data_IF_787186175853
#
_entry.id   IF_787186175853
#
_cell.length_a   1.000
_cell.length_b   1.000
_cell.length_c   1.000
_cell.angle_alpha   90.00
_cell.angle_beta   90.00
_cell.angle_gamma   90.00
#
_symmetry.space_group_name_H-M   'P 1'
#
loop_
_entity.id
_entity.type
_entity.pdbx_description
1 polymer ?
#
# COMPACT_ATOMS: atom_id res chain seq x y z
N UNK A 1 19.40 -10.17 9.29
CA UNK A 1 20.44 -9.75 10.00
C UNK A 1 21.22 -11.07 10.55
N UNK A 2 20.40 -12.21 10.99
CA UNK A 2 20.95 -13.30 11.54
C UNK A 2 21.91 -14.19 10.09
N UNK A 3 21.63 -14.37 8.97
CA UNK A 3 22.29 -14.64 8.00
C UNK A 3 23.51 -14.01 7.67
N UNK A 4 23.29 -12.73 7.74
CA UNK A 4 24.50 -12.08 7.74
C UNK A 4 25.69 -12.53 8.63
N UNK A 5 25.05 -12.49 10.11
CA UNK A 5 25.85 -12.71 11.35
C UNK A 5 26.37 -14.01 11.17
N UNK A 6 25.75 -15.43 10.77
CA UNK A 6 26.42 -16.81 10.97
C UNK A 6 27.31 -16.61 9.76
N UNK A 7 26.91 -15.92 8.70
CA UNK A 7 27.91 -16.08 7.32
C UNK A 7 29.31 -15.52 8.22
N UNK A 8 29.37 -13.89 8.92
CA UNK A 8 30.26 -14.04 9.34
C UNK A 8 31.18 -14.36 10.32
N UNK A 9 30.37 -15.20 11.24
CA UNK A 9 31.00 -16.26 12.21
C UNK A 9 31.87 -17.28 11.57
N UNK A 10 30.97 -17.88 10.10
CA UNK A 10 31.72 -19.05 9.23
C UNK A 10 32.60 -18.45 8.76
N UNK A 11 32.89 -17.05 7.97
CA UNK A 11 34.28 -16.65 7.71
C UNK A 11 35.32 -16.21 8.95
N UNK A 12 35.26 -15.99 9.95
CA UNK A 12 35.58 -15.66 11.08
C UNK A 12 36.53 -17.28 11.59
N UNK A 13 35.71 -18.31 11.50
CA UNK A 13 36.06 -19.88 12.12
C UNK A 13 36.91 -20.45 10.93
N UNK A 14 36.54 -20.10 9.47
CA UNK A 14 37.74 -20.32 8.43
C UNK A 14 39.08 -19.69 8.67
N UNK A 15 39.18 -18.65 8.32
CA UNK A 15 40.29 -17.52 8.92
C UNK A 15 41.10 -17.86 9.54
N UNK A 16 40.69 -18.87 10.97
CA UNK A 16 41.28 -19.00 12.27
C UNK A 16 41.73 -20.47 12.00
N UNK A 17 41.29 -21.50 11.40
CA UNK A 17 41.40 -22.36 11.46
C UNK A 17 42.60 -22.65 9.93
N UNK A 18 42.16 -21.86 9.03
CA UNK A 18 43.42 -21.65 7.68
C UNK A 18 44.97 -20.97 8.15
N UNK A 19 44.64 -19.87 9.38
CA UNK A 19 45.97 -19.41 9.79
C UNK A 19 46.58 -20.66 11.00
N UNK A 20 45.87 -21.35 11.68
CA UNK A 20 46.41 -22.46 12.60
C UNK A 20 47.03 -23.47 11.93
N UNK A 21 46.37 -23.84 10.61
CA UNK A 21 47.38 -24.93 9.51
C UNK A 21 48.10 -24.32 8.82
N UNK A 22 48.93 -23.22 9.24
CA UNK A 22 49.62 -22.17 8.16
C UNK A 22 49.71 -22.33 6.62
N UNK A 23 48.15 -22.23 6.14
CA UNK A 23 47.95 -21.87 5.18
C UNK A 23 48.56 -20.77 4.55
N UNK A 24 48.48 -20.49 3.18
CA UNK A 24 48.89 -19.30 2.38
C UNK A 24 47.88 -18.38 2.10
N UNK A 25 48.32 -16.96 2.36
CA UNK A 25 47.49 -15.80 2.58
C UNK A 25 46.60 -15.38 1.40
N UNK A 26 47.10 -16.06 0.49
CA UNK A 26 46.27 -16.20 -0.62
C UNK A 26 44.73 -17.35 -0.39
N UNK A 27 45.52 -18.33 -0.43
CA UNK A 27 44.63 -19.69 0.39
C UNK A 27 43.37 -19.40 1.42
N UNK A 28 43.76 -18.45 2.49
CA UNK A 28 43.03 -17.91 3.50
C UNK A 28 41.73 -17.19 2.77
N UNK A 29 42.45 -16.17 2.28
CA UNK A 29 41.33 -15.18 1.82
C UNK A 29 40.15 -15.88 0.77
N UNK A 30 40.55 -16.45 -0.05
CA UNK A 30 40.00 -17.08 -0.82
C UNK A 30 39.04 -18.23 -0.25
N UNK A 31 39.08 -18.71 0.70
CA UNK A 31 38.25 -19.87 1.30
C UNK A 31 37.18 -19.30 2.29
N UNK A 32 38.07 -18.09 3.17
CA UNK A 32 37.62 -17.21 3.76
C UNK A 32 35.86 -16.43 3.17
N UNK A 33 36.36 -16.11 1.76
CA UNK A 33 35.44 -15.32 1.12
C UNK A 33 34.64 -16.34 0.31
N UNK A 34 34.93 -17.53 0.21
CA UNK A 34 34.04 -18.48 -0.60
C UNK A 34 33.57 -19.12 0.37
N UNK A 35 33.64 -18.65 2.05
CA UNK A 35 32.90 -19.65 2.91
C UNK A 35 31.54 -18.56 3.40
N UNK A 36 31.95 -17.36 3.71
CA UNK A 36 31.25 -16.72 3.72
C UNK A 36 29.93 -16.31 2.53
N UNK A 37 29.94 -16.00 1.44
CA UNK A 37 29.33 -16.19 0.31
C UNK A 37 28.50 -17.19 0.46
N UNK A 38 29.09 -18.20 0.15
CA UNK A 38 28.66 -20.12 0.05
C UNK A 38 27.53 -20.39 1.48
N UNK A 39 28.04 -19.67 3.02
CA UNK A 39 27.06 -20.05 3.90
C UNK A 39 25.93 -18.77 4.05
N UNK A 40 26.19 -17.99 3.48
CA UNK A 40 25.30 -16.75 3.18
C UNK A 40 24.30 -17.40 2.10
N UNK A 41 24.56 -17.76 0.64
CA UNK A 41 23.46 -18.19 -0.05
C UNK A 41 22.76 -19.36 0.25
N UNK A 42 23.57 -20.30 0.97
CA UNK A 42 22.81 -21.72 1.42
C UNK A 42 22.03 -21.21 2.41
N UNK A 43 21.93 -20.40 3.91
CA UNK A 43 21.31 -19.72 4.57
C UNK A 43 19.94 -19.03 3.74
N UNK A 44 20.67 -17.99 2.74
CA UNK A 44 19.36 -17.12 1.80
C UNK A 44 18.18 -18.05 1.63
N UNK A 45 19.28 -19.05 1.18
CA UNK A 45 17.56 -19.99 0.04
C UNK A 45 16.70 -20.96 0.76
N UNK A 46 17.49 -21.71 1.76
CA UNK A 46 16.59 -22.12 3.30
C UNK A 46 15.71 -21.14 3.80
N UNK A 47 16.33 -19.99 3.88
CA UNK A 47 14.72 -18.81 4.62
C UNK A 47 14.02 -18.15 3.69
N UNK A 48 14.52 -18.76 2.28
CA UNK A 48 13.47 -18.45 1.46
C UNK A 48 12.50 -19.19 0.72
N UNK A 49 13.19 -20.31 0.46
CA UNK A 49 11.86 -21.47 0.91
C UNK A 49 10.56 -21.76 1.99
N UNK A 50 11.14 -21.52 3.00
CA UNK A 50 10.56 -21.48 4.20
C UNK A 50 9.42 -20.43 3.95
N UNK A 51 10.14 -19.13 3.72
CA UNK A 51 9.40 -17.93 3.57
C UNK A 51 7.91 -17.85 2.68
N UNK A 52 8.71 -18.38 1.57
CA UNK A 52 7.69 -18.57 0.30
C UNK A 52 6.38 -19.11 0.67
N UNK A 53 6.40 -20.45 1.53
CA UNK A 53 5.44 -21.31 2.09
C UNK A 53 4.22 -20.23 2.60
N UNK A 54 5.11 -20.06 3.66
CA UNK A 54 4.19 -18.38 4.50
C UNK A 54 3.57 -17.23 3.55
N UNK A 55 4.28 -17.11 2.69
CA UNK A 55 3.84 -16.00 2.27
C UNK A 55 2.83 -16.68 0.79
N UNK A 56 3.11 -18.12 0.13
CA UNK A 56 2.22 -19.02 -0.29
C UNK A 56 0.52 -18.92 0.38
N UNK A 57 0.97 -19.09 1.15
CA UNK A 57 -0.62 -19.81 1.88
C UNK A 57 -1.77 -17.76 2.12
N UNK A 58 -0.76 -16.97 2.54
CA UNK A 58 -1.30 -15.79 2.35
C UNK A 58 -1.76 -15.28 0.90
N UNK A 59 -1.21 -15.09 -0.09
CA UNK A 59 -1.26 -15.34 -1.29
C UNK A 59 -2.80 -15.78 -2.09
N UNK A 60 -2.77 -17.36 -1.27
CA UNK A 60 -3.55 -18.37 -1.67
C UNK A 60 -5.26 -17.77 -1.49
N UNK A 61 -4.73 -17.38 0.25
CA UNK A 61 -6.29 -17.22 1.01
C UNK A 61 -6.61 -15.64 0.51
N UNK A 62 -5.83 -14.97 0.01
CA UNK A 62 -6.48 -13.45 -0.76
C UNK A 62 -6.75 -13.64 -2.04
N UNK A 63 -6.94 -14.30 -2.48
CA UNK A 63 -6.81 -14.59 -4.49
C UNK A 63 -8.43 -15.84 -4.17
N UNK A 64 -8.43 -16.24 -3.36
CA UNK A 64 -9.29 -17.22 -2.89
C UNK A 64 -10.53 -16.49 -2.64
N UNK A 65 -10.53 -15.41 -1.53
CA UNK A 65 -11.23 -14.62 -0.81
C UNK A 65 -11.97 -13.60 -2.53
N UNK A 66 -11.20 -12.96 -3.02
CA UNK A 66 -10.92 -12.41 -4.37
C UNK A 66 -12.30 -12.89 -5.17
N UNK A 67 -11.76 -14.05 -5.61
CA UNK A 67 -12.61 -15.29 -6.42
C UNK A 67 -13.84 -15.20 -5.77
N UNK A 68 -13.95 -15.66 -4.65
CA UNK A 68 -15.48 -15.42 -3.69
C UNK A 68 -15.77 -14.22 -4.09
N UNK A 69 -15.92 -13.09 -3.98
CA UNK A 69 -16.07 -11.64 -4.35
C UNK A 69 -16.44 -11.42 -5.75
N UNK A 70 -15.86 -11.69 -6.74
CA UNK A 70 -15.86 -11.44 -8.12
C UNK A 70 -17.16 -12.30 -8.26
N UNK A 71 -16.66 -13.83 -7.99
CA UNK A 71 -18.06 -14.75 -8.14
C UNK A 71 -19.29 -14.02 -7.77
N UNK A 72 -19.76 -13.48 -6.47
CA UNK A 72 -20.82 -12.58 -5.88
C UNK A 72 -21.26 -11.33 -7.04
N UNK A 73 -20.12 -10.58 -7.36
CA UNK A 73 -20.13 -9.72 -8.21
C UNK A 73 -20.79 -10.20 -9.83
N UNK A 74 -20.46 -11.08 -10.08
CA UNK A 74 -20.80 -11.86 -11.32
C UNK A 74 -22.51 -11.93 -11.47
N UNK A 75 -22.52 -12.87 -10.46
CA UNK A 75 -23.94 -13.11 -9.60
C UNK A 75 -24.80 -12.52 -9.81
N UNK A 76 -24.73 -11.33 -9.17
CA UNK A 76 -25.48 -10.07 -9.32
C UNK A 76 -26.05 -9.53 -10.63
N UNK A 77 -25.02 -8.93 -11.61
CA UNK A 77 -24.89 -8.23 -12.89
C UNK A 77 -25.82 -9.37 -14.03
N UNK A 78 -25.59 -10.83 -13.74
CA UNK A 78 -27.08 -11.65 -14.44
C UNK A 78 -28.07 -11.76 -13.47
N UNK A 79 -28.17 -11.28 -12.76
CA UNK A 79 -29.93 -10.90 -11.87
C UNK A 79 -30.36 -9.50 -11.76
N UNK A 80 -30.60 -9.00 -12.85
CA UNK A 80 -31.31 -7.44 -12.84
C UNK A 80 -32.70 -7.43 -11.85
N UNK A 81 -32.34 -7.11 -10.18
CA UNK A 81 -33.36 -7.05 -9.37
C UNK A 81 -32.87 -7.23 -8.07
N UNK A 82 -31.90 -7.65 -8.09
CA UNK A 82 -31.33 -7.82 -6.51
C UNK A 82 -31.11 -6.54 -5.62
N UNK A 83 -31.36 -6.63 -4.48
CA UNK A 83 -31.03 -5.22 -3.43
C UNK A 83 -29.46 -4.92 -3.71
N UNK A 84 -28.86 -3.64 -4.36
CA UNK A 84 -28.17 -3.29 -4.09
C UNK A 84 -27.20 -2.58 -3.02
N UNK A 85 -27.85 -2.45 -1.85
CA UNK A 85 -27.47 -2.23 -0.84
C UNK A 85 -26.80 -3.45 -0.01
N UNK A 86 -27.55 -4.54 -0.24
CA UNK A 86 -26.93 -5.99 0.79
C UNK A 86 -26.08 -6.38 -0.20
N UNK A 87 -26.33 -6.14 -1.09
CA UNK A 87 -24.88 -6.86 -1.96
C UNK A 87 -23.61 -5.91 -1.60
N UNK A 88 -23.63 -4.66 -1.74
CA UNK A 88 -22.46 -3.76 -1.12
C UNK A 88 -21.96 -4.15 0.42
N UNK A 89 -22.81 -4.32 1.33
CA UNK A 89 -22.42 -4.32 2.70
C UNK A 89 -22.11 -6.46 2.61
N UNK A 90 -22.89 -7.35 1.61
CA UNK A 90 -22.32 -8.72 1.53
C UNK A 90 -20.93 -8.34 1.35
N UNK A 91 -20.60 -7.96 0.42
CA UNK A 91 -18.86 -7.71 -0.29
C UNK A 91 -18.28 -6.96 0.65
N UNK A 92 -18.74 -6.24 1.22
CA UNK A 92 -18.03 -5.30 2.33
C UNK A 92 -17.35 -5.83 3.79
N UNK A 93 -18.27 -7.23 4.12
CA UNK A 93 -18.10 -7.67 5.41
C UNK A 93 -17.03 -8.88 4.56
N UNK A 94 -17.27 -9.55 3.15
CA UNK A 94 -16.07 -10.29 3.27
C UNK A 94 -14.95 -10.26 2.90
N UNK A 95 -14.70 -8.59 2.60
CA UNK A 95 -13.83 -8.32 2.49
C UNK A 95 -13.02 -7.71 3.98
N UNK A 96 -13.77 -7.33 4.64
CA UNK A 96 -13.48 -7.31 6.22
C UNK A 96 -12.76 -8.69 6.49
N UNK A 97 -13.71 -9.56 6.39
CA UNK A 97 -13.40 -10.90 6.77
C UNK A 97 -11.70 -11.55 6.05
N UNK A 98 -11.72 -11.09 4.95
CA UNK A 98 -10.03 -11.55 4.28
C UNK A 98 -9.35 -10.24 4.66
N UNK A 99 -9.42 -9.51 4.96
CA UNK A 99 -8.37 -8.50 5.64
C UNK A 99 -8.01 -9.09 7.43
N UNK A 100 -8.96 -9.16 7.89
CA UNK A 100 -8.60 -10.20 9.47
C UNK A 100 -7.67 -11.44 9.35
N UNK A 101 -8.21 -11.99 8.10
CA UNK A 101 -7.54 -13.57 8.08
C UNK A 101 -6.13 -13.46 7.04
N UNK A 102 -5.83 -12.07 6.29
CA UNK A 102 -4.58 -11.55 6.39
C UNK A 102 -3.62 -11.40 6.82
N UNK A 103 -4.17 -10.54 8.38
CA UNK A 103 -3.78 -10.22 9.00
C UNK A 103 -3.04 -10.97 9.92
N UNK A 104 -4.11 -12.28 10.44
CA UNK A 104 -3.41 -13.14 11.43
C UNK A 104 -2.46 -14.41 10.11
N UNK A 105 -2.71 -14.19 8.90
CA UNK A 105 -1.62 -15.13 8.49
C UNK A 105 -0.22 -14.13 8.34
N UNK A 106 -0.40 -12.69 8.51
CA UNK A 106 1.28 -12.02 8.59
C UNK A 106 1.91 -12.55 10.27
N UNK A 107 1.16 -13.27 11.27
CA UNK A 107 1.90 -13.64 12.35
C UNK A 107 2.80 -14.63 12.09
N UNK A 108 2.39 -15.31 11.04
CA UNK A 108 3.33 -16.43 10.67
C UNK A 108 4.52 -15.99 9.98
N UNK A 109 4.67 -14.91 9.50
CA UNK A 109 5.67 -14.16 8.88
C UNK A 109 6.79 -13.39 9.71
N UNK A 110 6.52 -13.14 10.84
CA UNK A 110 7.10 -12.80 12.22
C UNK A 110 8.00 -13.42 12.13
N UNK A 111 8.63 -14.56 12.40
CA UNK A 111 9.81 -15.09 12.96
C UNK A 111 10.76 -14.88 11.57
N UNK A 112 10.17 -14.93 10.27
CA UNK A 112 12.01 -14.33 9.03
C UNK A 112 12.08 -12.61 9.41
N UNK A 113 11.60 -11.98 10.33
CA UNK A 113 12.13 -10.26 10.64
C UNK A 113 13.24 -10.59 11.23
N UNK A 114 13.50 -11.37 11.76
CA UNK A 114 15.41 -11.60 12.27
C UNK A 114 16.21 -11.45 11.01
N UNK A 115 15.49 -12.35 10.06
CA UNK A 115 16.35 -13.22 8.56
C UNK A 115 16.39 -11.59 7.68
N UNK A 116 15.68 -10.90 7.44
CA UNK A 116 15.57 -10.02 6.57
C UNK A 116 14.84 -8.25 7.61
N UNK A 117 16.01 -7.59 7.15
CA UNK A 117 15.09 -6.38 7.01
C UNK A 117 13.88 -5.77 6.34
N UNK A 118 14.32 -6.02 5.20
CA UNK A 118 13.03 -5.82 4.47
C UNK A 118 12.15 -6.45 4.38
N UNK A 119 12.00 -7.98 4.65
CA UNK A 119 11.05 -8.43 5.09
C UNK A 119 10.13 -7.93 6.45
N UNK A 120 10.98 -7.41 7.57
CA UNK A 120 10.04 -6.49 8.63
C UNK A 120 9.50 -5.58 8.44
N UNK A 121 10.02 -5.00 7.21
CA UNK A 121 9.62 -3.90 7.11
C UNK A 121 8.20 -3.80 5.89
N UNK A 122 8.31 -5.07 5.24
CA UNK A 122 6.97 -5.80 4.13
C UNK A 122 5.99 -5.78 4.90
N UNK A 123 6.20 -6.31 6.10
CA UNK A 123 5.08 -7.20 6.82
C UNK A 123 4.61 -6.27 7.84
N UNK A 124 5.22 -4.94 8.16
CA UNK A 124 4.47 -3.66 8.24
C UNK A 124 4.13 -3.08 7.58
N UNK A 125 4.53 -2.90 6.07
CA UNK A 125 3.53 -2.58 4.91
C UNK A 125 2.33 -2.78 4.95
N UNK A 126 2.07 -4.24 5.17
CA UNK A 126 0.95 -5.06 5.16
C UNK A 126 0.15 -4.94 5.98
N UNK A 127 0.42 -4.58 7.43
CA UNK A 127 -0.35 -4.82 8.37
C UNK A 127 -0.49 -3.29 8.17
N UNK A 128 -0.44 -1.95 7.76
CA UNK A 128 -0.69 -0.96 7.51
C UNK A 128 -1.66 -0.72 6.56
N UNK A 129 -1.67 -1.59 5.42
CA UNK A 129 -2.59 -1.98 4.45
C UNK A 129 -4.00 -2.33 4.97
N UNK A 130 -3.54 -3.30 5.73
CA UNK A 130 -5.30 -3.97 5.88
C UNK A 130 -5.58 -3.26 7.37
N UNK A 131 -4.91 -2.90 8.47
CA UNK A 131 -5.50 -2.16 9.25
C UNK A 131 -6.26 -0.95 8.77
N UNK A 132 -5.81 0.19 7.71
CA UNK A 132 -6.06 1.36 7.31
C UNK A 132 -7.45 0.71 6.02
N UNK A 133 -7.44 0.04 5.66
CA UNK A 133 -8.64 -0.75 4.65
C UNK A 133 -9.46 -1.16 6.22
N UNK A 134 -9.28 -1.74 7.22
CA UNK A 134 -10.37 -2.21 8.57
C UNK A 134 -10.38 -0.95 9.10
N UNK A 135 -10.40 0.11 8.52
CA UNK A 135 -10.17 1.48 9.47
C UNK A 135 -10.07 1.90 11.05
N UNK A 136 -9.51 0.81 11.32
CA UNK A 136 -8.82 0.61 12.50
C UNK A 136 -7.79 1.20 12.75
N UNK A 137 -7.87 2.97 12.71
CA UNK A 137 -7.09 4.00 11.93
C UNK A 137 -5.75 4.00 13.37
N UNK A 138 -6.13 3.35 14.57
CA UNK A 138 -5.02 3.82 16.19
C UNK A 138 -3.83 2.67 15.64
N UNK A 139 -3.64 1.46 15.54
CA UNK A 139 -3.22 0.32 14.86
C UNK A 139 -2.36 1.04 13.80
N UNK A 140 -2.61 1.97 12.90
CA UNK A 140 -1.91 2.38 11.73
C UNK A 140 -1.08 3.58 12.39
N UNK A 141 -1.50 4.46 13.21
CA UNK A 141 -0.57 5.18 13.59
C UNK A 141 0.27 4.71 14.62
N UNK A 142 -0.01 3.57 15.80
CA UNK A 142 1.10 2.97 15.94
C UNK A 142 2.17 2.16 15.27
N UNK A 143 2.19 1.50 14.07
CA UNK A 143 2.55 1.31 13.08
C UNK A 143 3.66 2.39 12.69
N UNK A 144 2.99 3.62 11.98
CA UNK A 144 3.14 4.49 11.75
C UNK A 144 4.58 5.36 12.69
N UNK A 145 4.06 5.37 14.10
CA UNK A 145 4.63 5.67 15.33
C UNK A 145 6.44 4.95 15.42
N UNK A 146 6.24 3.72 15.02
CA UNK A 146 7.67 2.67 14.95
C UNK A 146 7.96 3.26 13.81
N UNK A 147 8.37 4.00 12.59
CA UNK A 147 9.13 4.14 11.77
C UNK A 147 10.08 4.78 12.45
N UNK A 148 11.21 4.02 12.54
CA UNK A 148 12.68 4.31 12.57
C UNK A 148 13.07 3.79 10.94
N UNK A 149 14.53 4.19 10.79
CA UNK A 149 15.17 3.69 9.08
C UNK A 149 15.15 2.22 9.02
N UNK A 150 14.82 1.46 9.97
CA UNK A 150 15.45 -0.12 10.16
C UNK A 150 13.63 -0.87 10.17
N UNK A 151 12.39 -0.12 10.67
CA UNK A 151 11.72 -0.54 11.59
C UNK A 151 9.96 -0.39 10.95
N UNK A 152 9.53 0.84 9.96
CA UNK A 152 8.69 1.39 9.71
C UNK A 152 8.45 0.40 7.92
N UNK A 153 6.80 0.61 7.75
CA UNK A 153 6.67 0.40 6.55
C UNK A 153 7.84 0.62 5.27
N UNK A 154 7.65 0.13 4.15
CA UNK A 154 8.46 0.82 3.18
C UNK A 154 7.21 1.52 2.56
N UNK A 155 7.82 2.97 2.14
CA UNK A 155 6.90 3.77 1.26
C UNK A 155 7.02 3.83 -0.13
N UNK A 156 7.13 2.74 -0.38
CA UNK A 156 6.84 2.31 -1.99
C UNK A 156 6.19 2.56 -2.64
N UNK A 157 5.06 2.64 -2.23
CA UNK A 157 3.58 3.04 -3.59
C UNK A 157 3.17 4.15 -3.16
N UNK A 158 2.77 5.07 -3.96
CA UNK A 158 1.59 6.05 -3.29
C UNK A 158 0.82 6.17 -2.95
N UNK A 159 0.37 4.77 -2.76
CA UNK A 159 -0.86 4.87 -1.55
C UNK A 159 -0.67 4.78 -0.46
N UNK A 160 0.19 3.81 -0.02
CA UNK A 160 0.92 3.82 1.32
C UNK A 160 1.38 4.95 1.68
N UNK A 161 1.89 5.96 1.40
CA UNK A 161 2.42 7.38 1.30
C UNK A 161 1.22 8.23 1.67
N UNK A 162 0.42 8.18 0.61
CA UNK A 162 -1.06 9.15 0.69
C UNK A 162 -1.23 8.80 2.20
N UNK A 163 -1.96 7.26 2.60
CA UNK A 163 -2.10 6.68 3.32
C UNK A 163 -1.45 7.41 5.03
N UNK A 164 -0.11 7.52 4.94
CA UNK A 164 0.40 7.79 5.71
C UNK A 164 -0.12 9.65 5.36
N UNK A 165 0.36 10.42 5.06
CA UNK A 165 0.27 11.50 4.99
C UNK A 165 -1.84 12.08 5.43
N UNK A 166 -2.70 11.36 4.85
CA UNK A 166 -3.94 11.23 5.41
C UNK A 166 -3.93 10.94 6.48
N UNK A 167 -3.51 10.46 7.18
CA UNK A 167 -3.06 10.00 8.67
C UNK A 167 -2.47 11.28 9.48
N UNK A 168 -1.31 12.02 9.11
CA UNK A 168 -0.69 13.16 9.50
C UNK A 168 -1.76 14.05 9.59
N UNK A 169 -2.46 14.53 8.70
CA UNK A 169 -3.60 15.52 8.30
C UNK A 169 -4.86 15.00 9.56
N UNK A 170 -5.26 14.10 9.90
CA UNK A 170 -6.31 13.62 11.02
C UNK A 170 -5.83 13.33 11.97
N UNK A 171 -4.76 13.40 12.24
CA UNK A 171 -3.65 14.04 13.34
C UNK A 171 -3.26 15.09 13.72
N UNK A 172 -3.79 16.30 13.01
CA UNK A 172 -3.27 17.84 13.47
C UNK A 172 -1.67 18.13 13.07
N UNK A 173 -0.98 17.46 12.38
CA UNK A 173 0.31 17.05 11.92
C UNK A 173 0.18 17.46 10.57
N UNK A 174 -0.16 18.72 10.09
CA UNK A 174 0.22 19.43 8.84
C UNK A 174 1.34 19.45 8.19
N UNK A 175 2.22 19.70 9.27
CA UNK A 175 3.82 19.66 8.82
C UNK A 175 4.19 18.26 8.73
N UNK A 176 4.03 17.34 8.87
CA UNK A 176 4.30 16.10 8.79
C UNK A 176 4.06 15.36 7.30
N UNK A 177 2.39 16.15 7.07
CA UNK A 177 1.80 15.78 6.06
C UNK A 177 2.71 16.20 4.74
N UNK A 178 3.06 17.52 5.01
CA UNK A 178 3.85 18.62 3.93
C UNK A 178 5.06 17.67 3.81
N UNK A 179 6.33 17.78 4.75
CA UNK A 179 7.12 16.90 5.24
C UNK A 179 7.28 15.91 4.49
N UNK A 180 6.12 14.82 4.35
CA UNK A 180 6.36 13.32 3.98
C UNK A 180 6.23 13.71 2.53
N UNK A 181 5.15 14.72 1.88
CA UNK A 181 4.77 14.91 0.17
C UNK A 181 5.97 15.15 -0.41
N UNK A 182 6.72 16.07 0.09
CA UNK A 182 7.85 17.11 -0.29
C UNK A 182 9.01 15.98 -0.89
N UNK A 183 9.21 14.91 0.46
CA UNK A 183 10.40 13.66 0.18
C UNK A 183 9.89 12.87 -0.53
N UNK A 184 8.95 12.26 -0.76
CA UNK A 184 8.23 10.99 -1.19
C UNK A 184 7.83 11.60 -2.88
N UNK A 185 7.30 12.76 -3.16
CA UNK A 185 6.74 13.37 -4.74
C UNK A 185 8.06 13.26 -5.68
N UNK A 186 9.01 13.41 -5.04
CA UNK A 186 10.35 13.52 -6.23
C UNK A 186 10.32 12.05 -6.49
N UNK A 187 10.25 10.64 -5.71
CA UNK A 187 9.96 8.91 -6.53
C UNK A 187 9.49 9.21 -7.29
N UNK A 188 8.01 10.07 -7.21
CA UNK A 188 6.82 9.36 -8.09
C UNK A 188 6.58 10.42 -9.33
N UNK A 189 7.24 9.60 -10.19
CA UNK A 189 7.20 10.19 -11.33
C UNK A 189 5.92 10.32 -12.24
N UNK A 190 5.49 11.01 -13.48
CA UNK A 190 4.30 10.67 -14.20
C UNK A 190 3.08 10.79 -13.43
N UNK A 191 2.03 10.18 -14.05
CA UNK A 191 0.67 9.84 -13.61
C UNK A 191 1.17 9.24 -11.71
N UNK A 192 1.38 8.47 -11.80
CA UNK A 192 2.35 7.23 -10.07
C UNK A 192 2.36 8.72 -8.82
N UNK A 193 2.72 10.11 -9.44
CA UNK A 193 2.39 11.05 -8.13
C UNK A 193 1.10 11.83 -8.47
N UNK A 194 0.10 11.15 -9.15
CA UNK A 194 -1.26 11.70 -8.85
C UNK A 194 -1.71 11.95 -7.79
N UNK A 195 -2.34 10.31 -6.72
CA UNK A 195 -2.57 10.80 -5.68
C UNK A 195 -2.45 11.79 -4.73
N UNK A 196 -0.58 11.67 -4.57
CA UNK A 196 0.02 12.63 -4.18
C UNK A 196 -0.20 14.33 -4.01
N UNK A 197 -0.61 14.30 -5.14
CA UNK A 197 -0.68 16.07 -5.85
C UNK A 197 -2.02 16.10 -5.53
N UNK A 198 -3.04 15.49 -5.75
CA UNK A 198 -4.63 15.47 -5.54
C UNK A 198 -4.46 15.38 -3.61
N UNK A 199 -3.79 14.55 -3.31
CA UNK A 199 -3.59 14.50 -1.69
C UNK A 199 -3.18 15.88 -1.17
N UNK A 200 -2.25 16.51 -1.74
CA UNK A 200 -1.60 17.79 -0.53
C UNK A 200 -2.50 18.67 -1.27
N UNK A 201 -2.87 19.04 -2.65
CA UNK A 201 -3.56 19.86 -2.94
C UNK A 201 -5.11 20.02 -1.72
N UNK A 202 -5.59 19.35 -1.86
CA UNK A 202 -6.84 18.71 -0.90
C UNK A 202 -6.98 19.52 0.39
N UNK A 203 -5.75 18.57 1.08
CA UNK A 203 -5.19 18.93 2.47
C UNK A 203 -5.35 20.56 2.80
N UNK A 204 -4.47 21.23 1.28
CA UNK A 204 -4.15 23.18 1.27
C UNK A 204 -5.84 23.65 1.58
N UNK A 205 -6.46 23.21 0.81
CA UNK A 205 -7.86 23.69 0.38
C UNK A 205 -8.77 23.64 1.83
N UNK A 206 -8.57 22.24 2.30
CA UNK A 206 -9.45 22.38 3.66
C UNK A 206 -8.76 22.90 4.58
N UNK A 207 -7.58 23.45 4.63
CA UNK A 207 -7.05 24.58 5.67
C UNK A 207 -6.65 25.87 5.51
N UNK A 208 -7.83 25.85 4.17
CA UNK A 208 -8.04 27.34 3.91
C UNK A 208 -6.55 27.97 3.30
N UNK A 209 -6.13 27.42 2.34
CA UNK A 209 -4.33 27.90 1.79
C UNK A 209 -4.63 27.24 0.44
N UNK A 210 -5.78 27.95 -0.19
CA UNK A 210 -6.02 27.77 -1.47
C UNK A 210 -4.85 28.19 -2.52
N UNK A 211 -3.95 28.95 -2.35
CA UNK A 211 -3.35 29.43 -3.24
C UNK A 211 -1.82 28.68 -3.06
N UNK A 212 -1.48 27.78 -2.31
CA UNK A 212 -0.80 26.47 -1.92
C UNK A 212 -1.55 25.61 -3.13
N UNK A 213 -2.60 24.85 -2.62
CA UNK A 213 -3.05 24.31 -3.81
C UNK A 213 -3.21 24.57 -5.38
N UNK A 214 -3.23 25.72 -5.51
CA UNK A 214 -3.45 26.41 -6.96
C UNK A 214 -1.72 26.13 -7.45
N UNK A 215 -0.86 26.55 -6.59
CA UNK A 215 0.79 25.96 -6.93
C UNK A 215 0.81 24.62 -7.10
N UNK A 216 0.09 23.70 -6.54
CA UNK A 216 0.90 22.11 -6.42
C UNK A 216 0.06 21.70 -7.22
N UNK A 217 -1.22 21.91 -7.88
CA UNK A 217 -1.94 22.15 -9.00
C UNK A 217 -1.48 22.27 -10.36
N UNK A 218 -0.84 23.08 -10.16
CA UNK A 218 -0.06 24.02 -11.55
C UNK A 218 0.95 22.38 -11.70
N UNK A 219 2.18 22.61 -11.21
CA UNK A 219 3.02 21.39 -11.27
C UNK A 219 2.28 19.98 -11.23
N UNK A 220 1.41 19.73 -10.68
CA UNK A 220 0.28 18.14 -10.98
C UNK A 220 -0.04 18.07 -12.68
N UNK A 221 -0.81 19.24 -13.46
CA UNK A 221 -0.94 19.18 -14.30
C UNK A 221 0.02 18.91 -15.17
N UNK A 222 1.13 19.51 -15.12
CA UNK A 222 2.54 19.38 -16.21
C UNK A 222 2.86 17.92 -15.60
N UNK A 223 2.84 17.17 -14.47
CA UNK A 223 3.90 16.54 -14.22
C UNK A 223 3.22 14.99 -14.72
N UNK A 224 1.91 15.17 -14.67
CA UNK A 224 0.87 13.56 -14.60
C UNK A 224 0.00 13.98 -15.76
N UNK A 225 -0.95 15.09 -15.98
CA UNK A 225 -1.77 14.87 -17.44
C UNK A 225 -3.19 14.60 -17.13
N UNK A 226 -3.15 14.61 -16.07
CA UNK A 226 -4.00 14.16 -15.07
C UNK A 226 -5.57 15.36 -15.25
N UNK A 227 -6.71 15.19 -15.86
CA UNK A 227 -7.35 16.53 -16.30
C UNK A 227 -8.34 17.14 -14.76
N UNK A 228 -8.04 15.91 -14.00
CA UNK A 228 -8.93 16.44 -12.75
C UNK A 228 -7.84 17.87 -12.13
N UNK A 229 -6.86 17.41 -12.71
CA UNK A 229 -5.71 18.58 -11.79
C UNK A 229 -5.70 19.95 -12.46
N UNK A 230 -6.10 19.97 -13.98
CA UNK A 230 -6.18 21.18 -14.57
C UNK A 230 -7.58 21.98 -14.35
N UNK A 231 -8.86 21.49 -14.30
CA UNK A 231 -10.20 21.80 -13.85
C UNK A 231 -9.76 22.40 -12.36
N UNK A 232 -9.59 21.45 -11.63
CA UNK A 232 -9.31 21.72 -9.93
C UNK A 232 -8.51 23.32 -9.93
N UNK A 233 -7.05 23.45 -10.50
CA UNK A 233 -6.71 24.51 -10.27
C UNK A 233 -7.33 25.52 -11.39
N UNK A 234 -8.10 25.65 -12.07
CA UNK A 234 -8.94 26.22 -12.75
C UNK A 234 -9.90 27.18 -12.02
N UNK A 235 -10.88 25.74 -11.35
CA UNK A 235 -11.87 26.11 -10.01
C UNK A 235 -11.07 27.48 -9.11
N UNK A 236 -9.81 26.75 -8.34
CA UNK A 236 -9.08 27.42 -7.59
C UNK A 236 -8.53 29.08 -7.93
N UNK A 237 -8.36 29.05 -9.80
CA UNK A 237 -7.75 30.49 -9.97
C UNK A 237 -8.98 31.22 -10.28
N UNK A 238 -10.16 31.01 -10.25
CA UNK A 238 -11.44 31.88 -10.46
C UNK A 238 -12.22 31.49 -9.32
N UNK A 239 -11.33 31.68 -7.96
CA UNK A 239 -12.10 31.66 -6.30
C UNK A 239 -13.54 30.89 -6.55
N UNK A 240 -13.58 29.85 -7.05
CA UNK A 240 -14.85 28.50 -7.02
C UNK A 240 -14.03 27.82 -6.02
N UNK A 241 -13.64 27.62 -4.70
CA UNK A 241 -13.36 27.23 -4.15
C UNK A 241 -14.43 25.59 -3.60
N UNK A 242 -15.75 25.75 -3.80
CA UNK A 242 -16.47 25.15 -3.56
C UNK A 242 -16.61 23.82 -4.50
N UNK A 243 -16.06 24.39 -5.95
CA UNK A 243 -16.17 23.45 -6.95
C UNK A 243 -14.84 22.04 -6.65
N UNK A 244 -13.92 22.58 -5.93
CA UNK A 244 -12.92 21.94 -6.16
C UNK A 244 -13.13 20.36 -5.54
N UNK A 245 -12.79 18.86 -6.04
CA UNK A 245 -12.79 17.93 -6.23
C UNK A 245 -11.80 17.06 -6.89
N UNK A 246 -11.09 16.11 -5.71
CA UNK A 246 -10.90 14.98 -6.29
C UNK A 246 -11.07 13.83 -6.97
N UNK A 247 -12.15 13.73 -7.15
CA UNK A 247 -13.24 12.70 -7.40
C UNK A 247 -13.27 12.20 -8.47
N UNK A 248 -12.18 12.85 -9.43
CA UNK A 248 -12.23 12.20 -11.36
C UNK A 248 -10.86 11.19 -11.06
N UNK A 249 -10.17 11.51 -9.30
CA UNK A 249 -9.01 10.31 -9.07
C UNK A 249 -9.63 8.96 -8.84
N UNK A 250 -10.65 8.08 -8.73
CA UNK A 250 -11.66 7.47 -8.12
C UNK A 250 -11.55 6.51 -7.30
N UNK A 251 -11.47 5.12 -7.34
CA UNK A 251 -11.55 4.56 -6.26
C UNK A 251 -10.17 4.64 -5.05
N UNK A 252 -9.24 5.20 -5.91
CA UNK A 252 -7.88 4.99 -5.27
C UNK A 252 -8.11 6.94 -4.12
N UNK A 253 -8.43 8.20 -4.36
CA UNK A 253 -8.90 8.85 -3.86
C UNK A 253 -9.93 8.29 -2.46
N UNK A 254 -11.04 7.50 -2.88
CA UNK A 254 -11.75 7.64 -1.50
C UNK A 254 -11.06 6.52 -0.88
N UNK A 255 -10.58 5.32 -1.25
CA UNK A 255 -9.70 4.30 -0.25
C UNK A 255 -9.18 5.19 0.88
N UNK A 256 -8.14 6.35 0.58
CA UNK A 256 -7.73 7.27 1.91
C UNK A 256 -9.05 7.65 2.63
N UNK A 257 -10.36 7.32 2.32
CA UNK A 257 -11.09 7.60 3.72
C UNK A 257 -11.51 9.39 4.13
N UNK A 258 -10.71 9.89 3.33
CA UNK A 258 -10.78 11.35 3.58
C UNK A 258 -12.66 12.00 3.13
N UNK A 259 -12.91 11.41 1.94
CA UNK A 259 -14.39 11.69 1.18
C UNK A 259 -15.28 10.54 1.03
N UNK A 260 -16.25 10.54 1.19
CA UNK A 260 -17.16 9.73 0.82
C UNK A 260 -17.16 9.39 -1.04
N UNK A 261 -17.32 8.30 -0.91
CA UNK A 261 -17.30 8.45 -2.90
C UNK A 261 -19.42 8.71 -3.10
N UNK A 262 -18.93 9.00 -4.40
CA UNK A 262 -20.59 9.59 -4.95
C UNK A 262 -21.58 8.13 -4.99
N UNK A 263 -23.06 8.43 -4.73
CA UNK A 263 -23.88 7.55 -4.44
C UNK A 263 -24.21 6.85 -5.89
N UNK A 264 -23.79 5.59 -5.84
CA UNK A 264 -24.38 4.85 -7.10
C UNK A 264 -25.81 4.76 -7.25
N UNK A 265 -25.81 5.72 -8.44
CA UNK A 265 -27.27 5.32 -9.13
C UNK A 265 -27.80 4.27 -9.56
N UNK A 266 -28.73 3.59 -8.97
CA UNK A 266 -29.68 3.10 -9.19
C UNK A 266 -29.92 2.95 -11.12
N UNK A 267 -29.39 2.11 -11.99
CA UNK A 267 -29.77 2.11 -13.45
C UNK A 267 -31.49 1.75 -13.39
N UNK A 268 -32.11 2.38 -13.12
CA UNK A 268 -33.59 1.62 -13.23
C UNK A 268 -33.74 1.09 -14.37
N UNK A 269 -33.89 -0.12 -14.79
CA UNK A 269 -34.38 -0.48 -15.55
C UNK A 269 -36.05 -0.17 -16.16
N UNK A 270 -35.87 0.71 -17.16
CA UNK A 270 -36.90 0.87 -17.96
C UNK A 270 -37.90 -0.53 -18.64
N UNK A 271 -38.91 -0.77 -17.83
CA UNK A 271 -39.78 -1.75 -18.21
C UNK A 271 -40.52 -1.03 -19.67
N UNK A 272 -39.75 -2.30 -20.62
CA UNK A 272 -40.74 -1.82 -22.12
C UNK A 272 -42.07 -2.55 -21.80
N UNK A 273 -42.81 -1.49 -22.14
CA UNK A 273 -44.39 -1.85 -21.71
C UNK A 273 -45.08 -2.95 -23.06
N UNK A 274 -45.22 -4.01 -22.31
CA UNK A 274 -45.20 -4.74 -23.41
C UNK A 274 -46.73 -4.96 -23.36
N UNK A 275 -47.23 -3.90 -24.48
CA UNK A 275 -48.37 -3.48 -25.34
C UNK A 275 -49.46 -4.49 -25.04
N UNK A 276 -50.88 -4.62 -23.80
CA UNK A 276 -51.29 -5.43 -24.19
C UNK A 276 -52.65 -5.26 -25.42
N UNK A 277 -52.30 -5.94 -26.82
CA UNK A 277 -53.46 -5.82 -27.80
C UNK A 277 -53.58 -7.27 -27.79
N UNK A 278 -55.13 -7.25 -28.00
CA UNK A 278 -56.14 -8.05 -27.49
C UNK A 278 -55.83 -9.28 -28.56
N UNK A 279 -56.68 -10.35 -27.97
CA UNK A 279 -57.69 -11.38 -28.50
C UNK A 279 -58.62 -11.19 -27.21
#
# INVERSE_FOLDING_TARGET
MLSLLISTLVAIALASALNASHASTGTTVIFTVAGFFGSFFLIGFLVRKKMSQAQGALQESMLSAQKRMQRKVQQFQNKPGGNVKQMQRQIEMDQQVMLKQGLELTKGLEPFRKWSILTGRQIATMRLQFHYQLKEFDKVDEILATCGFLRGPLMMEPMTVAMRMARCYKNDDLEGAKKVYKRQIMWFRGDRGALLYGLMSWIYVKTGEPDEARRVLLKAKESTGVETFARNWEHLSNDRVKSFSNAGLGDEWFSLYLENPPAVKQQRMRGNPRNPRGF
#
